data_IF_155156329938
#
_entry.id   IF_155156329938
#
_cell.length_a   1.000
_cell.length_b   1.000
_cell.length_c   1.000
_cell.angle_alpha   90.00
_cell.angle_beta   90.00
_cell.angle_gamma   90.00
#
_symmetry.space_group_name_H-M   'P 1'
#
loop_
_entity.id
_entity.type
_entity.pdbx_description
1 polymer ?
#
# COMPACT_ATOMS: atom_id res chain seq x y z
N UNK A 1 7.42 -39.14 25.46
CA UNK A 1 7.73 -39.10 24.48
C UNK A 1 9.49 -38.56 24.15
N UNK A 2 10.06 -39.37 24.06
CA UNK A 2 11.38 -38.86 23.74
C UNK A 2 11.42 -38.32 22.53
N UNK A 3 11.94 -36.91 22.30
CA UNK A 3 12.32 -36.29 21.12
C UNK A 3 13.85 -37.25 20.81
N UNK A 4 14.22 -37.73 19.72
CA UNK A 4 14.99 -37.84 18.74
C UNK A 4 15.48 -36.47 18.12
N UNK A 5 16.39 -35.71 18.81
CA UNK A 5 17.11 -34.56 18.01
C UNK A 5 18.33 -35.54 17.32
N UNK A 6 17.93 -35.26 15.81
CA UNK A 6 18.89 -36.00 14.72
C UNK A 6 19.89 -34.61 14.56
N UNK A 7 20.82 -34.47 15.29
CA UNK A 7 22.12 -33.89 15.34
C UNK A 7 22.91 -34.27 13.81
N UNK A 8 22.56 -33.69 12.95
CA UNK A 8 23.44 -33.45 11.77
C UNK A 8 24.89 -33.32 11.69
N UNK A 9 25.89 -34.13 12.20
CA UNK A 9 27.11 -34.10 12.51
C UNK A 9 27.50 -33.73 11.12
N UNK A 10 28.02 -32.69 10.51
CA UNK A 10 28.86 -32.51 9.50
C UNK A 10 29.86 -32.42 9.71
N UNK A 11 30.89 -33.71 9.30
CA UNK A 11 32.04 -33.79 9.76
C UNK A 11 32.73 -32.76 8.49
N UNK A 12 33.38 -31.60 9.62
CA UNK A 12 34.13 -30.75 8.82
C UNK A 12 36.03 -31.45 8.53
N UNK A 13 36.00 -31.78 6.92
CA UNK A 13 37.58 -31.65 6.65
C UNK A 13 37.73 -30.46 6.12
N UNK A 14 38.70 -30.06 6.45
CA UNK A 14 38.83 -28.61 6.03
C UNK A 14 39.37 -28.23 4.51
N UNK A 15 38.14 -27.93 4.17
CA UNK A 15 37.94 -27.10 2.74
C UNK A 15 37.28 -25.99 3.02
N UNK A 16 37.66 -24.58 2.95
CA UNK A 16 36.68 -23.64 3.37
C UNK A 16 35.98 -23.67 2.02
N UNK A 17 34.63 -23.87 2.79
CA UNK A 17 33.50 -23.07 2.13
C UNK A 17 33.39 -22.02 1.66
N UNK A 18 33.09 -21.56 0.89
CA UNK A 18 32.73 -20.07 0.45
C UNK A 18 30.84 -19.39 0.68
N UNK A 19 30.54 -18.97 1.12
CA UNK A 19 29.11 -18.65 1.84
C UNK A 19 28.80 -17.87 0.89
N UNK A 20 27.81 -17.55 0.02
CA UNK A 20 27.35 -16.51 -0.44
C UNK A 20 25.85 -16.57 -0.27
N UNK A 21 25.28 -15.29 0.69
CA UNK A 21 23.88 -15.45 0.53
C UNK A 21 23.57 -14.14 0.01
N UNK A 22 22.00 -14.57 -0.94
CA UNK A 22 21.31 -13.36 -1.96
C UNK A 22 20.36 -13.46 -1.79
N UNK A 23 19.21 -12.57 -1.81
CA UNK A 23 18.17 -12.13 -1.80
C UNK A 23 17.21 -12.48 -2.95
N UNK A 24 16.14 -13.76 -2.73
CA UNK A 24 15.55 -13.88 -4.43
C UNK A 24 15.20 -12.95 -5.07
N UNK A 25 14.57 -11.64 -4.22
CA UNK A 25 13.88 -10.71 -4.96
C UNK A 25 15.13 -9.39 -5.58
N UNK A 26 15.99 -9.91 -5.10
CA UNK A 26 17.27 -8.75 -5.71
C UNK A 26 17.61 -9.45 -7.29
N UNK A 27 17.54 -10.84 -7.52
CA UNK A 27 17.95 -11.43 -8.53
C UNK A 27 17.28 -10.84 -10.06
N UNK A 28 17.73 -10.54 -11.10
CA UNK A 28 16.78 -10.06 -11.98
C UNK A 28 16.65 -11.20 -12.61
N UNK A 29 14.90 -11.37 -13.09
CA UNK A 29 14.38 -11.86 -13.83
C UNK A 29 14.62 -11.58 -15.39
N UNK A 30 15.48 -12.53 -16.00
CA UNK A 30 15.57 -12.59 -17.62
C UNK A 30 14.53 -12.63 -18.24
N UNK A 31 13.46 -14.07 -18.36
CA UNK A 31 12.79 -14.70 -18.92
C UNK A 31 11.50 -15.24 -18.58
N UNK A 32 10.45 -14.88 -18.47
CA UNK A 32 9.62 -15.76 -18.37
C UNK A 32 8.24 -16.54 -19.13
N UNK A 33 8.12 -17.43 -19.48
CA UNK A 33 7.38 -17.96 -19.83
C UNK A 33 5.83 -18.42 -19.58
N UNK A 34 4.55 -17.94 -19.82
CA UNK A 34 3.61 -18.31 -19.22
C UNK A 34 2.96 -18.94 -20.25
N UNK A 35 3.03 -20.60 -19.30
CA UNK A 35 1.38 -21.50 -20.12
C UNK A 35 0.36 -21.02 -19.35
N UNK A 36 -0.18 -21.96 -20.01
CA UNK A 36 -2.24 -21.72 -19.11
C UNK A 36 -2.43 -21.59 -18.21
N UNK A 37 -1.47 -22.53 -16.60
CA UNK A 37 -1.37 -22.82 -15.53
C UNK A 37 -0.57 -22.39 -14.76
N UNK A 38 1.11 -22.40 -15.32
CA UNK A 38 1.82 -21.81 -14.05
C UNK A 38 2.92 -21.01 -15.85
N UNK A 39 3.64 -20.67 -14.76
CA UNK A 39 4.72 -19.60 -15.28
C UNK A 39 6.04 -20.45 -15.12
N UNK A 40 6.94 -20.31 -15.81
CA UNK A 40 8.63 -20.60 -16.11
C UNK A 40 9.58 -19.84 -15.77
N UNK A 41 10.04 -19.26 -14.86
CA UNK A 41 10.72 -17.89 -14.70
C UNK A 41 12.18 -18.60 -14.38
N UNK A 42 13.07 -17.12 -15.62
CA UNK A 42 14.68 -17.53 -14.89
C UNK A 42 15.31 -16.25 -14.72
N UNK A 43 15.81 -16.35 -13.73
CA UNK A 43 16.96 -15.61 -13.06
C UNK A 43 17.78 -15.62 -13.00
N UNK A 44 18.91 -14.19 -13.36
CA UNK A 44 20.27 -14.45 -13.72
C UNK A 44 21.33 -14.34 -11.83
N UNK A 45 22.04 -15.28 -11.49
CA UNK A 45 22.37 -14.79 -10.03
C UNK A 45 23.67 -14.76 -10.58
N UNK A 46 24.61 -14.00 -10.20
CA UNK A 46 26.17 -13.58 -10.39
C UNK A 46 26.45 -13.43 -9.24
N UNK A 47 27.87 -14.17 -9.29
CA UNK A 47 28.55 -14.07 -8.09
C UNK A 47 29.81 -14.67 -8.14
N UNK A 48 30.67 -13.70 -7.12
CA UNK A 48 31.80 -14.06 -7.63
C UNK A 48 32.52 -15.57 -5.94
N UNK A 49 33.00 -16.48 -7.04
CA UNK A 49 33.39 -17.81 -6.68
C UNK A 49 34.83 -17.56 -6.25
N UNK A 50 35.18 -18.55 -4.96
CA UNK A 50 36.93 -18.92 -5.05
C UNK A 50 36.80 -19.76 -5.89
N UNK A 51 38.01 -20.15 -6.24
CA UNK A 51 38.86 -21.89 -5.92
C UNK A 51 37.83 -22.31 -4.75
N UNK A 52 37.66 -24.06 -5.16
CA UNK A 52 36.98 -24.75 -4.25
C UNK A 52 35.60 -24.64 -4.22
N UNK A 53 34.66 -24.80 -3.08
CA UNK A 53 33.54 -25.21 -2.85
C UNK A 53 32.87 -24.30 -2.42
N UNK A 54 31.60 -23.48 -3.15
CA UNK A 54 30.86 -22.09 -2.90
C UNK A 54 29.63 -22.59 -2.80
N UNK A 55 28.94 -22.31 -1.39
CA UNK A 55 27.68 -22.58 -1.38
C UNK A 55 27.02 -21.45 -1.38
N UNK A 56 26.17 -21.30 -2.32
CA UNK A 56 25.31 -20.04 -2.71
C UNK A 56 23.75 -19.86 -2.06
N UNK A 57 23.47 -19.20 -0.98
CA UNK A 57 21.84 -19.55 -0.54
C UNK A 57 21.21 -18.48 -1.42
N UNK A 58 20.31 -19.02 -1.62
CA UNK A 58 19.34 -17.91 -1.92
C UNK A 58 18.20 -17.55 -1.54
N UNK A 59 17.48 -16.81 -0.25
CA UNK A 59 16.97 -16.48 0.29
C UNK A 59 15.56 -15.93 -0.23
N UNK A 60 14.59 -16.34 0.70
CA UNK A 60 12.95 -16.10 0.58
C UNK A 60 12.43 -16.23 -0.90
N UNK A 61 12.30 -17.58 -1.67
CA UNK A 61 12.30 -17.75 -2.80
C UNK A 61 10.53 -18.30 -2.43
N UNK A 62 9.78 -17.92 -3.60
CA UNK A 62 7.95 -17.88 -3.61
C UNK A 62 7.63 -19.04 -3.16
N UNK A 63 6.53 -18.67 -2.16
CA UNK A 63 5.90 -19.32 -1.75
C UNK A 63 4.78 -20.51 -2.58
N UNK A 64 4.80 -19.89 -4.07
CA UNK A 64 3.81 -20.77 -5.06
C UNK A 64 5.01 -21.06 -6.17
N UNK A 65 5.82 -21.56 -5.47
CA UNK A 65 7.32 -22.19 -6.81
C UNK A 65 7.43 -23.56 -6.53
N UNK A 66 7.40 -24.16 -7.30
CA UNK A 66 7.03 -25.68 -7.92
C UNK A 66 8.59 -26.34 -7.46
N UNK A 67 8.88 -26.70 -6.31
CA UNK A 67 9.92 -27.28 -5.74
C UNK A 67 10.48 -28.26 -6.81
N UNK A 68 9.42 -29.18 -7.18
CA UNK A 68 10.43 -30.34 -8.00
C UNK A 68 10.78 -29.75 -9.70
N UNK A 69 10.72 -28.08 -9.77
CA UNK A 69 10.99 -27.16 -11.12
C UNK A 69 12.31 -26.82 -11.25
N UNK A 70 12.70 -26.37 -9.85
CA UNK A 70 14.14 -25.93 -9.70
C UNK A 70 15.22 -26.63 -10.56
N UNK A 71 15.56 -25.71 -11.30
CA UNK A 71 17.02 -26.41 -11.75
C UNK A 71 18.03 -25.07 -12.28
N UNK A 72 19.49 -25.13 -12.32
CA UNK A 72 20.51 -24.49 -12.62
C UNK A 72 21.25 -24.50 -13.98
N UNK A 73 21.85 -23.65 -14.55
CA UNK A 73 22.39 -23.86 -15.70
C UNK A 73 23.78 -23.15 -15.34
N UNK A 74 24.97 -23.18 -15.08
CA UNK A 74 26.38 -22.61 -15.13
C UNK A 74 26.34 -22.39 -16.37
N UNK A 75 27.13 -20.86 -16.76
CA UNK A 75 27.81 -20.41 -17.68
C UNK A 75 29.00 -19.94 -16.99
N UNK A 76 29.90 -21.05 -17.56
CA UNK A 76 31.55 -20.95 -17.27
C UNK A 76 32.04 -22.30 -16.76
N UNK A 77 33.17 -22.75 -16.44
CA UNK A 77 33.82 -23.13 -15.76
C UNK A 77 33.38 -23.81 -14.39
N UNK A 78 32.27 -23.89 -14.04
CA UNK A 78 31.91 -24.29 -12.81
C UNK A 78 30.82 -25.77 -12.81
N UNK A 79 31.57 -26.25 -11.53
CA UNK A 79 30.51 -27.81 -11.29
C UNK A 79 29.30 -27.89 -10.60
N UNK A 80 28.17 -27.92 -11.05
CA UNK A 80 27.21 -28.17 -10.64
C UNK A 80 27.18 -29.01 -9.41
N UNK A 81 27.28 -29.05 -7.74
CA UNK A 81 27.51 -30.04 -7.14
C UNK A 81 26.40 -30.60 -6.84
N UNK A 82 25.17 -29.77 -6.03
CA UNK A 82 24.03 -29.89 -5.62
C UNK A 82 22.97 -28.98 -5.22
N UNK A 83 21.56 -28.71 -5.52
CA UNK A 83 20.81 -27.76 -5.81
C UNK A 83 19.71 -28.33 -4.78
N UNK A 84 19.48 -28.18 -3.93
CA UNK A 84 18.55 -28.47 -2.59
C UNK A 84 17.63 -27.40 -2.36
N UNK A 85 16.34 -27.44 -1.94
CA UNK A 85 15.53 -26.71 -1.39
C UNK A 85 15.50 -26.89 0.02
N UNK A 86 15.20 -26.00 1.06
CA UNK A 86 14.82 -25.91 2.26
C UNK A 86 13.86 -25.11 2.70
N UNK A 87 12.94 -25.40 3.50
CA UNK A 87 11.67 -24.68 4.24
C UNK A 87 11.54 -24.98 5.94
N UNK A 88 12.06 -23.60 6.47
CA UNK A 88 12.87 -23.22 7.85
C UNK A 88 10.90 -22.90 8.46
N UNK A 89 10.98 -23.37 9.53
CA UNK A 89 9.76 -22.54 10.18
C UNK A 89 10.18 -21.10 10.89
N UNK A 90 8.86 -20.21 10.14
CA UNK A 90 9.75 -18.98 11.09
C UNK A 90 9.66 -18.67 12.15
N UNK A 91 10.71 -18.40 12.75
CA UNK A 91 10.82 -18.28 14.00
C UNK A 91 10.12 -17.14 14.76
N UNK A 92 8.47 -17.41 15.00
CA UNK A 92 7.56 -16.31 15.15
C UNK A 92 8.17 -15.51 16.59
N UNK A 93 8.97 -15.54 17.31
CA UNK A 93 9.24 -14.95 18.73
C UNK A 93 10.48 -14.10 18.26
N UNK A 94 11.29 -13.81 17.08
CA UNK A 94 12.45 -13.16 17.02
C UNK A 94 12.84 -12.23 15.89
N UNK A 95 12.05 -12.67 14.50
CA UNK A 95 11.71 -11.45 13.69
C UNK A 95 10.49 -11.12 13.59
N UNK A 96 9.24 -11.08 14.10
CA UNK A 96 8.16 -9.79 14.77
C UNK A 96 8.38 -9.31 15.29
N UNK A 97 9.81 -9.47 16.23
CA UNK A 97 9.31 -8.53 17.50
C UNK A 97 10.66 -7.23 16.63
N UNK A 98 11.30 -7.23 15.96
CA UNK A 98 11.96 -6.16 15.59
C UNK A 98 11.52 -5.12 14.78
N UNK A 99 11.01 -5.79 13.85
CA UNK A 99 9.97 -5.30 12.45
C UNK A 99 8.59 -4.42 12.75
N UNK A 100 7.84 -5.38 13.75
CA UNK A 100 6.92 -4.73 14.13
C UNK A 100 6.98 -4.30 15.76
N UNK A 101 8.04 -3.95 16.20
CA UNK A 101 8.70 -3.09 17.49
C UNK A 101 8.89 -2.11 16.58
N UNK A 102 9.52 -1.57 15.56
CA UNK A 102 10.53 -0.53 15.12
C UNK A 102 8.39 0.14 14.50
N UNK A 103 7.92 -0.50 14.13
CA UNK A 103 7.10 0.48 13.15
C UNK A 103 5.65 0.63 14.44
N UNK A 104 5.54 -0.07 15.60
CA UNK A 104 4.68 -0.13 17.08
C UNK A 104 5.40 1.48 17.55
N UNK A 105 7.01 1.00 17.63
CA UNK A 105 7.23 2.69 17.83
C UNK A 105 6.66 3.92 16.86
N UNK A 106 6.72 3.61 15.70
CA UNK A 106 6.75 4.87 15.05
C UNK A 106 5.46 5.52 15.32
N UNK A 107 4.31 4.33 15.00
CA UNK A 107 3.16 4.25 15.19
C UNK A 107 2.78 5.49 17.07
N UNK A 108 3.57 5.03 18.20
CA UNK A 108 3.62 5.64 18.88
C UNK A 108 3.58 7.04 19.23
N UNK A 109 4.78 7.31 18.44
CA UNK A 109 5.36 8.80 18.24
C UNK A 109 4.30 9.95 17.33
N UNK A 110 3.71 8.56 16.41
CA UNK A 110 2.80 9.18 15.68
C UNK A 110 1.21 9.69 16.14
N UNK A 111 0.96 8.85 17.17
CA UNK A 111 -0.01 9.10 18.13
C UNK A 111 0.10 10.11 19.15
N UNK A 112 1.26 10.06 19.76
CA UNK A 112 1.49 11.37 20.58
C UNK A 112 1.20 12.81 19.52
N UNK A 113 1.66 12.99 18.45
CA UNK A 113 2.27 13.70 17.86
C UNK A 113 0.63 14.49 17.32
N UNK A 114 -0.20 13.71 16.97
CA UNK A 114 -1.61 13.33 16.81
C UNK A 114 -2.18 14.63 17.77
N UNK A 115 -2.30 13.41 18.80
CA UNK A 115 -2.59 14.17 20.15
C UNK A 115 -2.55 15.67 20.62
N UNK A 116 -1.33 15.60 20.50
CA UNK A 116 -0.56 17.36 20.68
C UNK A 116 -1.63 18.11 19.56
N UNK A 117 -1.51 17.79 18.42
CA UNK A 117 -2.36 18.44 17.64
C UNK A 117 -3.90 19.12 17.78
N UNK A 118 -4.06 18.10 18.07
CA UNK A 118 -5.87 17.57 18.88
C UNK A 118 -6.04 18.78 19.73
N UNK A 119 -4.96 19.11 21.10
CA UNK A 119 -5.00 19.47 22.24
C UNK A 119 -4.91 21.26 22.18
N UNK A 120 -3.78 21.07 20.93
CA UNK A 120 -3.73 22.65 19.85
C UNK A 120 -5.06 23.04 19.51
N UNK A 121 -5.79 22.36 18.42
CA UNK A 121 -6.78 22.93 18.11
C UNK A 121 -7.90 23.14 19.30
N UNK A 122 -8.01 21.91 19.72
CA UNK A 122 -9.22 22.09 21.10
C UNK A 122 -8.76 23.63 22.07
N UNK A 123 -7.45 24.19 22.65
CA UNK A 123 -7.24 25.29 22.82
C UNK A 123 -7.72 26.59 21.81
N UNK A 124 -7.30 26.26 20.75
CA UNK A 124 -7.13 27.47 19.78
C UNK A 124 -8.85 27.98 19.29
N UNK A 125 -9.82 26.21 19.54
CA UNK A 125 -10.90 26.57 19.29
C UNK A 125 -11.68 27.29 20.55
N UNK A 126 -11.16 26.60 21.97
CA UNK A 126 -12.13 27.71 23.07
C UNK A 126 -11.51 28.82 23.06
N UNK A 127 -10.55 29.37 22.47
CA UNK A 127 -10.00 30.81 22.30
C UNK A 127 -10.71 31.49 21.17
N UNK A 128 -11.27 31.09 19.90
CA UNK A 128 -12.27 31.42 19.37
C UNK A 128 -13.96 31.94 19.96
N UNK A 129 -13.73 30.63 20.89
CA UNK A 129 -15.41 30.88 21.30
C UNK A 129 -15.43 32.01 22.14
N UNK A 130 -14.28 31.76 22.86
CA UNK A 130 -14.09 32.92 24.18
C UNK A 130 -14.17 34.38 23.34
N UNK A 131 -13.50 34.64 22.55
CA UNK A 131 -13.10 35.97 21.23
C UNK A 131 -14.90 36.19 21.13
N UNK A 132 -15.40 35.35 20.47
CA UNK A 132 -16.93 35.14 20.22
C UNK A 132 -17.92 36.15 21.13
N UNK A 133 -17.88 35.22 22.88
CA UNK A 133 -18.38 35.36 23.67
C UNK A 133 -18.21 36.80 24.01
N UNK A 134 -17.12 37.46 23.85
CA UNK A 134 -16.42 39.33 23.87
C UNK A 134 -17.29 39.92 22.79
N UNK A 135 -17.52 39.62 21.60
CA UNK A 135 -18.24 40.52 21.01
C UNK A 135 -19.49 40.55 20.78
N UNK A 136 -20.33 39.18 21.48
CA UNK A 136 -21.87 39.07 21.80
C UNK A 136 -21.59 39.92 23.24
N UNK A 137 -21.21 40.13 23.99
CA UNK A 137 -21.12 40.79 25.47
C UNK A 137 -21.09 42.24 25.27
N UNK A 138 -20.11 42.43 23.94
CA UNK A 138 -20.05 44.23 24.35
C UNK A 138 -21.72 44.83 23.08
N UNK A 139 -22.07 44.25 22.82
CA UNK A 139 -23.48 44.30 21.91
C UNK A 139 -24.51 44.82 23.21
N UNK A 140 -24.74 44.14 24.71
CA UNK A 140 -25.29 44.06 25.48
C UNK A 140 -25.13 44.85 26.67
N UNK A 141 -23.34 45.36 26.80
CA UNK A 141 -23.42 46.96 27.31
C UNK A 141 -24.04 48.19 27.11
N UNK A 142 -24.53 48.17 25.89
CA UNK A 142 -25.00 49.53 25.41
C UNK A 142 -26.86 49.58 26.03
N UNK A 143 -27.01 48.23 26.61
CA UNK A 143 -28.58 48.09 26.73
C UNK A 143 -28.45 48.80 27.97
N UNK A 144 -27.55 48.48 29.09
CA UNK A 144 -27.73 48.91 30.58
C UNK A 144 -27.87 49.67 31.03
N UNK A 145 -27.92 51.24 30.71
CA UNK A 145 -28.00 52.81 31.28
C UNK A 145 -29.50 53.22 31.32
N UNK A 146 -30.50 52.15 31.30
CA UNK A 146 -31.45 52.40 31.73
C UNK A 146 -32.67 51.41 32.02
N UNK A 147 -33.34 51.52 33.26
CA UNK A 147 -34.50 50.92 33.61
C UNK A 147 -33.83 49.33 34.69
N UNK A 148 -33.67 49.83 36.05
CA UNK A 148 -34.34 49.32 37.51
C UNK A 148 -35.27 48.37 37.27
N UNK A 149 -35.47 47.75 38.16
CA UNK A 149 -36.02 46.89 38.87
C UNK A 149 -36.82 45.79 37.95
N UNK A 150 -36.64 44.50 37.85
CA UNK A 150 -37.59 43.58 38.97
C UNK A 150 -37.41 41.91 39.78
N UNK A 151 -36.97 42.08 40.37
CA UNK A 151 -36.94 40.34 41.03
C UNK A 151 -36.87 39.29 40.64
N UNK A 152 -36.17 38.18 41.49
CA UNK A 152 -35.48 36.94 41.75
C UNK A 152 -37.15 35.79 41.56
N UNK A 153 -36.53 35.04 40.57
CA UNK A 153 -37.15 33.60 41.45
C UNK A 153 -36.91 32.69 39.68
N UNK A 154 -36.20 31.07 39.89
CA UNK A 154 -36.55 30.08 40.07
C UNK A 154 -35.11 29.61 39.82
N UNK A 155 -34.88 28.38 40.74
CA UNK A 155 -33.83 27.11 40.47
C UNK A 155 -34.83 25.92 39.78
N UNK A 156 -34.92 25.51 39.01
CA UNK A 156 -35.44 23.71 38.65
C UNK A 156 -34.93 23.08 37.56
N UNK A 157 -34.11 22.49 37.56
CA UNK A 157 -34.20 21.12 37.32
C UNK A 157 -33.46 20.18 36.05
N UNK A 158 -32.53 19.14 35.81
CA UNK A 158 -31.84 18.72 34.86
C UNK A 158 -32.79 17.74 34.04
N UNK A 159 -31.58 17.31 33.22
CA UNK A 159 -32.35 15.33 32.63
C UNK A 159 -33.10 15.71 31.21
N UNK A 160 -32.16 14.58 30.40
CA UNK A 160 -32.60 14.29 29.41
C UNK A 160 -32.78 13.84 28.06
N UNK A 161 -31.50 12.51 28.02
CA UNK A 161 -30.87 11.66 26.71
C UNK A 161 -30.59 11.91 25.68
N UNK A 162 -29.47 11.46 25.42
CA UNK A 162 -29.21 10.72 24.20
C UNK A 162 -29.67 10.21 22.74
N UNK A 163 -29.28 10.54 21.91
CA UNK A 163 -29.03 9.76 20.32
C UNK A 163 -29.45 9.87 18.82
N UNK A 164 -28.00 10.18 18.22
CA UNK A 164 -28.36 9.53 17.04
C UNK A 164 -28.45 9.76 15.66
N UNK A 165 -27.27 10.12 15.08
CA UNK A 165 -27.13 9.71 13.82
C UNK A 165 -27.63 10.59 12.31
N UNK A 166 -26.66 11.05 11.76
CA UNK A 166 -26.73 11.40 10.08
C UNK A 166 -25.82 12.27 9.68
N UNK A 167 -24.91 11.91 8.86
CA UNK A 167 -23.94 12.40 7.99
C UNK A 167 -25.62 13.11 7.06
N UNK A 168 -24.62 14.40 6.85
CA UNK A 168 -25.50 15.52 5.64
C UNK A 168 -24.61 16.24 4.90
N UNK A 169 -23.93 15.92 3.79
CA UNK A 169 -23.52 17.19 3.31
C UNK A 169 -24.32 18.59 3.11
N UNK A 170 -24.18 19.75 3.47
CA UNK A 170 -24.86 21.04 2.81
C UNK A 170 -24.16 22.19 3.72
N UNK A 171 -22.23 22.11 2.97
CA UNK A 171 -21.72 22.99 3.63
C UNK A 171 -21.79 24.44 2.72
N UNK A 172 -22.54 24.39 2.10
CA UNK A 172 -23.12 26.05 1.22
C UNK A 172 -24.60 26.31 1.93
N UNK A 173 -25.06 26.03 2.93
CA UNK A 173 -26.33 26.68 3.06
C UNK A 173 -25.86 27.49 4.62
N UNK A 174 -24.87 27.09 5.08
CA UNK A 174 -24.66 28.28 6.44
C UNK A 174 -24.29 29.35 6.24
N UNK A 175 -24.74 30.20 4.88
CA UNK A 175 -24.12 31.47 4.40
C UNK A 175 -25.50 32.57 3.83
N UNK A 176 -26.58 31.93 3.98
CA UNK A 176 -28.03 32.91 4.13
C UNK A 176 -29.00 32.43 4.84
N UNK A 177 -28.38 32.66 6.05
CA UNK A 177 -29.61 32.97 6.99
C UNK A 177 -29.36 34.81 7.81
N UNK A 178 -29.51 35.08 6.68
CA UNK A 178 -29.61 36.59 7.22
C UNK A 178 -31.08 36.61 7.26
N UNK A 179 -31.61 36.62 8.79
CA UNK A 179 -32.97 36.69 9.32
C UNK A 179 -33.01 38.54 9.01
N UNK A 180 -33.83 38.65 8.69
CA UNK A 180 -34.74 40.39 8.10
C UNK A 180 -34.47 40.96 9.64
N UNK A 181 -33.35 41.12 10.02
CA UNK A 181 -33.21 42.85 10.67
C UNK A 181 -33.91 43.89 10.11
N UNK A 182 -35.16 44.09 11.42
CA UNK A 182 -35.95 45.33 11.18
C UNK A 182 -35.16 46.49 11.29
N UNK A 183 -35.13 47.38 10.04
CA UNK A 183 -34.52 48.59 10.14
C UNK A 183 -34.20 49.37 11.63
N UNK A 184 -34.81 49.45 12.35
CA UNK A 184 -35.26 49.93 13.76
C UNK A 184 -34.77 49.61 14.68
N UNK A 185 -33.68 48.14 15.14
CA UNK A 185 -32.96 47.44 16.03
C UNK A 185 -31.77 47.98 15.92
N UNK A 186 -31.37 48.75 15.04
CA UNK A 186 -29.49 48.87 14.89
C UNK A 186 -29.71 50.36 15.71
N UNK A 187 -28.97 48.97 17.19
CA UNK A 187 -28.82 49.52 18.96
C UNK A 187 -27.72 50.75 18.51
N UNK A 188 -27.98 52.19 19.19
CA UNK A 188 -27.39 53.59 19.32
C UNK A 188 -26.17 52.73 18.57
N UNK A 189 -25.61 53.81 17.32
CA UNK A 189 -23.98 54.07 17.10
C UNK A 189 -22.98 54.57 18.07
N UNK A 190 -22.19 54.22 18.41
CA UNK A 190 -21.33 55.06 19.29
C UNK A 190 -20.81 56.39 17.74
N UNK A 191 -20.86 57.04 18.55
CA UNK A 191 -20.15 58.64 17.96
C UNK A 191 -19.27 59.56 18.43
N UNK A 192 -18.50 60.08 17.37
CA UNK A 192 -17.21 61.30 17.40
C UNK A 192 -15.85 59.80 17.74
N UNK A 193 -14.93 59.77 19.27
CA UNK A 193 -14.12 59.45 19.37
C UNK A 193 -14.73 58.43 20.15
N UNK A 194 -15.15 57.67 20.10
CA UNK A 194 -16.08 56.29 20.86
C UNK A 194 -16.16 55.35 19.53
N UNK A 195 -16.61 56.24 18.18
CA UNK A 195 -17.01 55.26 17.13
C UNK A 195 -15.19 55.07 16.66
N UNK A 196 -14.15 55.78 16.81
CA UNK A 196 -12.40 55.22 16.36
C UNK A 196 -11.90 54.29 16.94
N UNK A 197 -12.25 54.18 18.35
CA UNK A 197 -12.09 53.00 19.32
C UNK A 197 -12.37 51.66 19.77
N UNK A 198 -14.00 52.03 18.84
CA UNK A 198 -14.77 51.20 17.91
C UNK A 198 -14.08 50.44 17.23
N UNK A 199 -13.99 51.19 16.17
CA UNK A 199 -13.78 50.83 15.02
C UNK A 199 -12.18 49.76 14.99
N UNK A 200 -11.27 50.27 15.92
CA UNK A 200 -9.86 50.01 16.26
C UNK A 200 -9.87 48.41 16.42
N UNK A 201 -10.95 48.56 17.49
CA UNK A 201 -11.10 47.48 18.04
C UNK A 201 -11.92 46.04 17.32
N UNK A 202 -13.05 46.56 16.39
CA UNK A 202 -13.43 45.65 15.52
C UNK A 202 -12.48 44.88 14.38
N UNK A 203 -11.53 45.79 13.63
CA UNK A 203 -10.60 45.63 13.06
C UNK A 203 -9.59 44.35 13.80
N UNK A 204 -9.37 44.82 15.25
CA UNK A 204 -7.88 43.50 15.77
C UNK A 204 -8.77 42.65 15.91
N UNK A 205 -10.14 42.88 16.34
CA UNK A 205 -11.15 41.45 16.44
C UNK A 205 -11.10 40.66 15.44
N UNK A 206 -11.31 41.05 14.09
CA UNK A 206 -11.87 40.35 12.62
C UNK A 206 -10.18 39.99 12.53
N UNK A 207 -9.24 40.82 12.36
CA UNK A 207 -7.73 40.27 12.80
C UNK A 207 -7.57 38.99 13.62
N UNK A 208 -7.49 39.05 14.69
CA UNK A 208 -7.18 38.16 15.55
C UNK A 208 -8.11 36.63 15.10
N UNK A 209 -9.44 36.68 15.33
CA UNK A 209 -10.45 36.11 14.79
C UNK A 209 -9.90 34.95 13.08
N UNK A 210 -9.62 35.78 12.25
CA UNK A 210 -9.23 35.27 11.04
C UNK A 210 -8.11 34.33 10.88
N UNK A 211 -6.91 35.30 12.04
CA UNK A 211 -5.44 34.36 12.24
C UNK A 211 -5.66 32.84 13.00
N UNK A 212 -6.90 32.99 14.44
CA UNK A 212 -7.03 31.59 14.84
C UNK A 212 -7.16 31.09 13.54
N UNK A 213 -8.22 31.14 12.99
CA UNK A 213 -9.33 30.67 12.47
C UNK A 213 -8.53 29.66 11.12
N UNK A 214 -7.61 30.39 10.48
CA UNK A 214 -6.65 29.98 9.60
C UNK A 214 -5.43 28.96 9.89
N UNK A 215 -5.15 29.52 11.14
CA UNK A 215 -4.25 28.35 12.62
C UNK A 215 -4.90 26.76 12.41
N UNK A 216 -6.18 27.02 13.10
CA UNK A 216 -7.25 25.76 13.14
C UNK A 216 -7.20 25.06 11.89
N UNK A 217 -7.70 25.80 10.84
CA UNK A 217 -7.67 24.87 9.36
C UNK A 217 -6.33 24.58 9.51
N UNK A 218 -4.70 25.12 9.12
CA UNK A 218 -3.84 24.58 9.20
C UNK A 218 -3.33 23.18 9.93
N UNK A 219 -3.83 23.35 11.25
CA UNK A 219 -3.72 22.10 12.01
C UNK A 219 -4.42 20.95 11.98
N UNK A 220 -5.76 21.31 11.36
CA UNK A 220 -6.81 19.77 10.41
C UNK A 220 -6.07 19.79 9.63
N UNK A 221 -5.69 20.09 8.61
CA UNK A 221 -5.00 19.30 7.76
C UNK A 221 -3.62 19.00 8.18
N UNK A 222 -3.26 19.76 9.00
CA UNK A 222 -1.74 18.17 9.43
C UNK A 222 -2.47 17.05 10.44
N UNK A 223 -3.64 17.47 10.85
CA UNK A 223 -3.95 16.64 11.76
C UNK A 223 -4.39 15.45 10.66
N UNK A 224 -5.14 15.50 9.53
CA UNK A 224 -5.46 14.63 8.88
C UNK A 224 -4.62 13.92 8.16
N UNK A 225 -3.51 14.45 8.02
CA UNK A 225 -2.22 13.61 7.00
C UNK A 225 -1.84 12.63 8.13
N UNK A 226 -1.52 13.47 9.13
CA UNK A 226 -0.84 12.22 10.13
C UNK A 226 -1.82 10.91 10.55
N UNK A 227 -3.41 11.15 10.54
CA UNK A 227 -4.38 10.48 11.28
C UNK A 227 -4.00 9.32 9.61
N UNK A 228 -3.87 9.66 8.50
CA UNK A 228 -3.59 8.95 7.56
C UNK A 228 -2.47 8.22 7.58
N UNK A 229 -1.56 8.57 7.33
CA UNK A 229 -0.41 8.19 7.99
C UNK A 229 -0.39 6.80 8.67
N UNK A 230 -0.80 7.54 10.14
CA UNK A 230 -1.09 5.94 11.03
C UNK A 230 -2.07 4.71 10.25
N UNK A 231 -3.07 5.47 9.98
CA UNK A 231 -4.08 4.32 9.22
C UNK A 231 -2.69 3.17 8.26
N UNK A 232 -2.28 3.69 7.96
CA UNK A 232 -1.16 3.18 6.56
C UNK A 232 -0.21 2.80 7.84
N UNK A 233 0.57 2.99 8.74
CA UNK A 233 0.83 2.31 9.88
C UNK A 233 0.46 0.88 10.23
N UNK A 234 -0.71 1.23 10.36
CA UNK A 234 -1.31 0.19 10.94
C UNK A 234 -1.89 -1.29 10.14
N UNK A 235 -2.01 -0.57 9.42
CA UNK A 235 -2.41 -1.46 7.35
C UNK A 235 -1.21 -2.01 7.73
N UNK A 236 0.18 -1.98 7.44
CA UNK A 236 1.47 -2.04 7.48
C UNK A 236 1.28 -3.73 8.89
N UNK A 237 1.30 -2.81 9.99
CA UNK A 237 1.37 -3.92 11.16
C UNK A 237 0.99 -5.24 10.95
N UNK A 238 -0.26 -4.56 10.43
CA UNK A 238 -1.43 -5.79 10.58
C UNK A 238 -0.97 -6.59 8.93
N UNK A 239 -0.78 -6.57 7.98
CA UNK A 239 -0.09 -7.35 7.09
C UNK A 239 1.08 -8.17 7.36
N UNK A 240 1.67 -7.69 7.85
CA UNK A 240 3.23 -8.40 8.36
C UNK A 240 2.95 -9.51 9.58
N UNK A 241 1.66 -9.16 10.49
CA UNK A 241 1.12 -9.66 11.26
C UNK A 241 0.20 -11.01 10.84
N UNK A 242 -0.37 -10.90 9.16
CA UNK A 242 -1.17 -11.98 8.94
C UNK A 242 -0.26 -12.75 7.56
N UNK A 243 0.82 -11.61 7.53
CA UNK A 243 1.42 -12.37 6.37
C UNK A 243 2.68 -13.94 6.95
N UNK A 244 3.08 -13.74 8.30
CA UNK A 244 3.50 -14.95 8.95
C UNK A 244 2.00 -16.05 9.07
N UNK A 245 1.23 -15.46 9.20
CA UNK A 245 -0.09 -16.46 10.33
C UNK A 245 -0.37 -17.39 8.87
N UNK A 246 -0.26 -16.90 7.32
CA UNK A 246 -0.55 -17.47 6.06
C UNK A 246 1.16 -17.80 5.52
N UNK A 247 1.60 -17.57 5.63
CA UNK A 247 2.87 -18.08 5.46
C UNK A 247 3.93 -18.15 6.17
N UNK A 248 3.87 -19.24 7.09
CA UNK A 248 4.81 -19.65 8.41
C UNK A 248 6.53 -20.28 8.35
N UNK A 249 6.64 -20.06 6.77
CA UNK A 249 7.74 -20.98 6.45
C UNK A 249 8.54 -19.97 5.80
N UNK A 250 10.29 -19.46 5.84
CA UNK A 250 11.10 -19.69 5.08
C UNK A 250 11.75 -20.46 4.34
N UNK A 251 11.80 -20.08 3.25
CA UNK A 251 11.94 -21.02 1.90
C UNK A 251 13.37 -20.44 1.15
N UNK A 252 13.98 -21.50 1.30
CA UNK A 252 15.93 -21.23 0.50
C UNK A 252 16.16 -22.08 -0.56
N UNK A 253 17.02 -21.88 -1.76
CA UNK A 253 17.45 -22.64 -2.07
C UNK A 253 18.95 -22.68 -2.21
N UNK A 254 19.44 -23.57 -1.66
CA UNK A 254 21.13 -23.83 -1.81
C UNK A 254 22.02 -24.49 -3.04
N UNK A 255 22.24 -23.68 -4.03
CA UNK A 255 23.32 -24.68 -4.54
C UNK A 255 24.94 -24.48 -4.67
N UNK A 256 25.55 -25.84 -4.11
CA UNK A 256 26.80 -25.92 -3.68
C UNK A 256 27.36 -25.75 -5.47
N UNK A 257 28.34 -25.31 -5.82
CA UNK A 257 29.57 -25.76 -6.53
C UNK A 257 30.63 -25.59 -6.73
N UNK A 258 31.54 -26.40 -7.51
CA UNK A 258 32.79 -26.49 -7.44
C UNK A 258 33.34 -25.61 -8.48
N UNK A 259 34.29 -24.41 -8.49
CA UNK A 259 34.92 -24.08 -9.42
C UNK A 259 36.39 -24.01 -9.03
N UNK A 260 36.76 -24.10 -10.35
CA UNK A 260 38.68 -24.49 -10.05
C UNK A 260 39.28 -23.11 -10.30
N UNK A 261 38.52 -21.61 -10.80
CA UNK A 261 39.52 -20.66 -10.27
C UNK A 261 38.36 -19.34 -9.86
N UNK A 262 39.29 -18.07 -8.89
CA UNK A 262 38.37 -17.19 -8.47
C UNK A 262 37.70 -16.79 -9.71
N UNK A 263 36.38 -16.69 -9.94
CA UNK A 263 35.52 -15.76 -11.12
C UNK A 263 34.18 -15.58 -10.73
N UNK A 264 34.21 -14.53 -11.61
CA UNK A 264 32.55 -14.03 -11.48
C UNK A 264 32.21 -15.12 -12.63
N UNK A 265 31.28 -16.39 -11.91
CA UNK A 265 30.20 -16.80 -12.57
C UNK A 265 28.85 -16.34 -12.35
N UNK A 266 27.99 -16.76 -13.63
CA UNK A 266 27.14 -16.35 -13.83
C UNK A 266 26.13 -17.56 -14.16
N UNK A 267 25.05 -18.04 -13.14
CA UNK A 267 24.19 -18.92 -13.53
C UNK A 267 23.11 -18.63 -13.42
N UNK A 268 22.19 -19.00 -14.38
CA UNK A 268 20.67 -19.15 -14.20
C UNK A 268 19.65 -20.26 -13.32
N UNK A 269 19.27 -19.43 -12.48
CA UNK A 269 17.96 -20.00 -11.16
C UNK A 269 16.81 -20.33 -12.23
N UNK A 270 16.30 -21.67 -12.75
CA UNK A 270 15.14 -21.65 -13.23
C UNK A 270 13.71 -22.48 -12.73
N UNK A 271 12.89 -22.24 -12.72
CA UNK A 271 11.37 -22.81 -11.92
C UNK A 271 10.25 -22.52 -11.89
N UNK A 272 9.42 -23.09 -12.00
CA UNK A 272 8.31 -22.69 -12.35
C UNK A 272 7.54 -22.21 -10.80
N UNK A 273 6.47 -21.29 -11.28
CA UNK A 273 5.72 -21.01 -10.50
C UNK A 273 3.56 -21.20 -11.12
N UNK A 274 3.14 -21.46 -9.83
CA UNK A 274 2.01 -21.42 -9.90
C UNK A 274 1.14 -20.01 -9.34
N UNK A 275 -0.23 -19.94 -10.10
CA UNK A 275 -0.70 -18.53 -9.74
C UNK A 275 -1.25 -17.60 -10.88
N UNK A 276 -0.81 -17.92 -12.31
CA UNK A 276 -0.42 -17.28 -13.18
C UNK A 276 -1.49 -18.01 -14.59
N UNK A 277 -2.42 -17.31 -15.13
CA UNK A 277 -3.18 -17.47 -16.10
C UNK A 277 -2.84 -16.22 -17.55
N UNK A 278 -3.15 -16.96 -18.44
CA UNK A 278 -3.38 -15.68 -19.08
C UNK A 278 -4.05 -16.25 -20.26
N UNK A 279 -4.81 -15.28 -21.00
CA UNK A 279 -5.85 -15.40 -21.80
C UNK A 279 -5.48 -14.68 -23.40
N UNK A 280 -6.03 -15.36 -24.76
CA UNK A 280 -5.26 -14.74 -25.36
C UNK A 280 -6.66 -13.62 -26.23
N UNK A 281 -6.24 -12.74 -26.78
CA UNK A 281 -7.46 -11.56 -26.59
C UNK A 281 -6.64 -11.04 -28.41
N UNK A 282 -8.45 -11.10 -29.24
CA UNK A 282 -7.97 -10.69 -30.47
C UNK A 282 -8.88 -9.53 -30.81
N UNK A 283 -7.94 -8.21 -31.77
CA UNK A 283 -8.78 -7.07 -32.13
C UNK A 283 -8.94 -7.44 -33.70
N UNK A 284 -9.97 -7.72 -34.28
CA UNK A 284 -10.39 -7.78 -35.35
C UNK A 284 -10.94 -6.81 -35.97
N UNK A 285 -10.56 -5.67 -37.27
CA UNK A 285 -10.61 -4.74 -37.59
C UNK A 285 -11.16 -4.82 -38.98
N UNK A 286 -11.78 -4.97 -40.09
CA UNK A 286 -12.01 -5.16 -41.69
C UNK A 286 -12.52 -3.41 -42.25
N UNK A 287 -11.77 -3.02 -43.15
CA UNK A 287 -12.18 -2.12 -44.13
C UNK A 287 -12.32 -2.48 -44.74
N UNK A 288 -13.53 -1.96 -45.70
CA UNK A 288 -14.12 -2.34 -47.05
C UNK A 288 -14.58 -0.93 -47.53
N UNK A 289 -13.96 -1.04 -48.89
CA UNK A 289 -14.17 0.29 -49.85
C UNK A 289 -15.10 -0.14 -50.72
N UNK A 290 -16.20 1.08 -50.58
CA UNK A 290 -17.29 1.10 -51.52
C UNK A 290 -17.07 1.00 -52.53
N UNK A 291 -16.02 1.29 -53.41
CA UNK A 291 -15.60 1.76 -54.47
C UNK A 291 -15.37 0.55 -55.61
N UNK A 292 -16.36 -0.10 -55.88
CA UNK A 292 -16.46 -1.34 -56.59
C UNK A 292 -15.47 -1.30 -57.86
N UNK A 293 -14.23 -0.67 -57.20
CA UNK A 293 -12.60 -1.00 -58.69
C UNK A 293 -11.35 -0.65 -58.02
N UNK A 294 -11.16 -0.66 -56.10
CA UNK A 294 -10.09 -0.93 -55.60
C UNK A 294 -9.99 -2.20 -54.77
N UNK A 295 -8.76 -2.63 -54.92
CA UNK A 295 -8.02 -4.09 -54.14
C UNK A 295 -8.15 -3.85 -52.91
N UNK A 296 -8.64 -2.91 -52.32
CA UNK A 296 -7.61 -2.41 -51.04
C UNK A 296 -8.47 -3.10 -50.36
N UNK A 297 -9.42 -3.84 -50.14
CA UNK A 297 -9.91 -4.50 -48.58
C UNK A 297 -8.65 -5.22 -48.05
N UNK A 298 -8.95 -4.64 -46.56
CA UNK A 298 -7.42 -5.59 -45.77
C UNK A 298 -8.31 -5.91 -44.73
N UNK A 299 -8.07 -6.98 -43.93
CA UNK A 299 -8.67 -7.53 -42.91
C UNK A 299 -7.46 -7.60 -41.54
N UNK A 300 -7.26 -6.51 -40.91
CA UNK A 300 -6.40 -6.13 -39.57
C UNK A 300 -6.75 -7.37 -38.61
N UNK A 301 -6.06 -8.17 -37.74
CA UNK A 301 -6.18 -8.87 -36.58
C UNK A 301 -4.73 -8.37 -35.63
N UNK A 302 -5.48 -8.21 -35.09
CA UNK A 302 -4.03 -7.80 -33.93
C UNK A 302 -4.21 -8.93 -32.83
N UNK A 303 -3.42 -9.53 -32.02
CA UNK A 303 -3.25 -10.78 -31.10
C UNK A 303 -2.64 -10.12 -29.84
N UNK A 304 -3.19 -10.22 -28.95
CA UNK A 304 -3.16 -9.70 -27.34
C UNK A 304 -3.05 -11.07 -26.56
N UNK A 305 -2.03 -10.72 -25.71
CA UNK A 305 -2.13 -11.69 -24.04
C UNK A 305 -2.79 -10.63 -22.78
N UNK A 306 -3.98 -10.86 -22.30
CA UNK A 306 -3.86 -10.42 -21.15
C UNK A 306 -3.47 -11.18 -20.08
N UNK A 307 -2.45 -10.90 -19.40
CA UNK A 307 -1.83 -12.01 -18.16
C UNK A 307 -2.46 -11.41 -16.93
N UNK A 308 -2.64 -12.73 -16.08
CA UNK A 308 -3.03 -12.86 -14.76
C UNK A 308 -2.34 -13.32 -13.82
N UNK A 309 -1.55 -12.42 -13.19
CA UNK A 309 -0.39 -12.66 -12.30
C UNK A 309 -1.20 -12.72 -10.46
N UNK A 310 -1.16 -13.54 -9.62
CA UNK A 310 -0.90 -13.68 -8.39
C UNK A 310 0.14 -14.22 -7.52
N UNK A 311 1.62 -13.59 -8.21
CA UNK A 311 2.79 -14.24 -7.62
C UNK A 311 3.74 -12.61 -7.09
N UNK A 312 4.28 -12.92 -5.95
CA UNK A 312 5.07 -12.17 -5.41
C UNK A 312 6.78 -11.34 -6.17
N UNK A 313 6.43 -12.23 -7.00
CA UNK A 313 8.09 -11.52 -8.22
C UNK A 313 6.67 -10.47 -9.14
N UNK A 314 8.65 -9.23 -9.42
CA UNK A 314 8.21 -8.20 -10.11
C UNK A 314 8.89 -8.57 -12.29
N UNK A 315 7.95 -8.90 -13.04
CA UNK A 315 8.34 -8.87 -14.23
C UNK A 315 8.27 -7.93 -15.22
N UNK A 316 8.53 -6.77 -14.74
CA UNK A 316 8.61 -5.70 -15.21
C UNK A 316 9.57 -5.36 -16.08
N UNK A 317 11.33 -5.65 -15.90
CA UNK A 317 11.98 -5.94 -17.14
C UNK A 317 12.51 -7.06 -17.72
N UNK A 318 11.22 -8.44 -17.46
CA UNK A 318 11.68 -9.86 -18.07
C UNK A 318 11.12 -9.74 -19.53
N UNK A 319 11.63 -10.68 -20.57
CA UNK A 319 11.30 -11.20 -21.31
C UNK A 319 9.82 -12.05 -21.43
N UNK A 320 9.09 -11.42 -21.46
CA UNK A 320 7.70 -12.15 -21.60
C UNK A 320 7.59 -13.08 -22.86
N UNK A 321 7.44 -14.45 -22.89
CA UNK A 321 6.94 -15.43 -23.74
C UNK A 321 5.36 -16.07 -23.59
N UNK A 322 4.24 -15.91 -24.27
CA UNK A 322 3.48 -16.71 -23.95
C UNK A 322 3.25 -18.19 -25.06
N UNK A 323 3.06 -19.24 -24.28
CA UNK A 323 2.99 -20.56 -24.50
C UNK A 323 1.35 -21.07 -24.60
N UNK A 324 0.92 -21.51 -25.77
CA UNK A 324 -0.55 -22.25 -25.91
C UNK A 324 -0.16 -23.51 -25.09
N UNK A 325 0.83 -23.96 -24.65
CA UNK A 325 0.78 -25.46 -24.24
C UNK A 325 0.19 -25.51 -23.27
N UNK A 326 -0.58 -26.74 -22.28
CA UNK A 326 -0.41 -26.90 -21.36
C UNK A 326 0.40 -28.02 -20.70
N UNK A 327 1.33 -27.81 -19.47
CA UNK A 327 2.30 -28.61 -19.37
C UNK A 327 1.55 -29.74 -18.26
N UNK A 328 0.84 -29.63 -17.58
CA UNK A 328 0.03 -30.47 -16.54
C UNK A 328 -1.08 -31.20 -17.37
N UNK A 329 -1.10 -31.36 -18.96
CA UNK A 329 -1.91 -31.98 -19.42
C UNK A 329 -0.78 -32.98 -20.35
N UNK A 330 -0.83 -34.21 -20.04
CA UNK A 330 -0.40 -35.44 -20.43
C UNK A 330 -0.81 -35.55 -21.79
N UNK A 331 0.20 -35.67 -23.07
CA UNK A 331 -0.18 -35.40 -24.52
C UNK A 331 -0.93 -37.02 -24.69
N UNK A 332 -2.31 -36.60 -24.61
CA UNK A 332 -3.48 -36.93 -25.01
C UNK A 332 -4.23 -36.76 -26.63
N UNK A 333 -4.15 -37.50 -27.94
CA UNK A 333 -4.36 -36.67 -29.21
C UNK A 333 -5.87 -36.08 -28.83
N UNK A 334 -6.33 -34.84 -29.18
CA UNK A 334 -7.63 -34.48 -29.10
C UNK A 334 -8.68 -35.20 -30.08
N UNK A 335 -9.56 -35.85 -29.58
CA UNK A 335 -10.57 -36.38 -30.81
C UNK A 335 -11.08 -35.63 -31.60
N UNK A 336 -10.83 -35.98 -32.54
CA UNK A 336 -11.20 -35.09 -34.12
C UNK A 336 -12.61 -35.16 -34.34
N UNK A 337 -13.09 -33.67 -34.08
CA UNK A 337 -14.60 -33.93 -34.90
C UNK A 337 -14.75 -33.64 -36.44
N UNK A 338 -15.00 -34.27 -37.36
CA UNK A 338 -15.62 -34.04 -38.81
C UNK A 338 -16.62 -33.06 -38.90
N UNK A 339 -16.35 -31.98 -39.46
CA UNK A 339 -16.91 -31.08 -39.53
C UNK A 339 -17.50 -30.99 -41.29
N UNK A 340 -18.70 -31.65 -41.49
CA UNK A 340 -18.98 -31.34 -43.30
C UNK A 340 -19.85 -30.47 -43.36
N UNK A 341 -18.88 -29.10 -44.25
CA UNK A 341 -19.08 -28.28 -45.12
C UNK A 341 -19.99 -28.69 -46.49
N UNK A 342 -21.72 -28.22 -45.96
CA UNK A 342 -22.31 -28.35 -47.44
C UNK A 342 -22.65 -26.58 -47.92
N UNK A 343 -21.92 -26.82 -49.15
CA UNK A 343 -22.37 -25.86 -49.80
C UNK A 343 -23.49 -25.30 -50.21
N UNK A 344 -24.34 -24.28 -50.26
CA UNK A 344 -25.72 -24.14 -50.40
C UNK A 344 -25.39 -23.44 -52.02
#
# INVERSE_FOLDING_TARGET
>A
MLFIIIEFKVTMNGDHINRIDVESKDLPVKTVVIFKDKAEVKKAVDVDCVTGSNVIHIKNVSPVLDRNSIRVEVIGEGLIQDVEYHEEPKNVDDFDNTQICSKEKEKEKLEYSIKTIESDIESLTNGLELLQSVANNTKSQNNSRKKSKVNLQNIGNCEGSLQQKGENKNDLEGILNLQNISPNDIGDFPKGDELKEFMSFLETYCRKYSEMKIKINNKRIELAKYKGDLDEINGEINRLRCANEYDPFNRSIIITIKSNDIANLRFYLIYQVYGISWKPYYDIRASISETSANLDNYVQVDFFGIIEQHVDEDWIDAKIYLSTANPSISGSAPPLSRTTVSAI
#
